data_IF_819875577463
#
_entry.id   IF_819875577463
#
_cell.length_a   1.000
_cell.length_b   1.000
_cell.length_c   1.000
_cell.angle_alpha   90.00
_cell.angle_beta   90.00
_cell.angle_gamma   90.00
#
_symmetry.space_group_name_H-M   'P 1'
#
loop_
_entity.id
_entity.type
_entity.pdbx_description
1 polymer ?
#
# COMPACT_ATOMS: atom_id res chain seq x y z
N UNK A 1 16.54 69.39 -15.18
CA UNK A 1 15.45 68.66 -15.71
C UNK A 1 15.99 67.43 -14.70
N UNK A 2 14.75 67.66 -13.45
CA UNK A 2 14.65 66.47 -12.64
C UNK A 2 13.25 65.61 -12.75
N UNK A 3 13.65 63.91 -13.67
CA UNK A 3 12.77 63.30 -13.92
C UNK A 3 12.62 62.76 -12.64
N UNK A 4 11.40 62.67 -12.08
CA UNK A 4 10.19 61.75 -10.85
C UNK A 4 10.06 60.42 -11.23
N UNK A 5 10.65 59.67 -11.47
CA UNK A 5 10.11 58.32 -11.38
C UNK A 5 9.05 57.95 -10.51
N UNK A 6 8.13 57.65 -10.76
CA UNK A 6 7.39 57.35 -9.78
C UNK A 6 6.83 56.03 -9.11
N UNK A 7 7.34 56.20 -8.18
CA UNK A 7 7.11 54.71 -6.97
C UNK A 7 6.18 53.56 -7.41
N UNK A 8 5.06 54.72 -8.07
CA UNK A 8 3.11 53.65 -8.29
C UNK A 8 4.07 52.64 -9.79
N UNK A 9 4.36 53.21 -10.28
CA UNK A 9 4.56 51.86 -11.38
C UNK A 9 5.88 50.55 -10.97
N UNK A 10 6.35 50.86 -10.04
CA UNK A 10 7.76 49.75 -9.52
C UNK A 10 6.78 48.56 -8.58
N UNK A 11 5.65 49.42 -8.27
CA UNK A 11 4.61 48.50 -7.41
C UNK A 11 3.66 47.43 -8.56
N UNK A 12 3.41 47.80 -9.78
CA UNK A 12 2.25 47.09 -10.44
C UNK A 12 3.44 45.95 -11.08
N UNK A 13 5.03 46.01 -11.26
CA UNK A 13 5.55 45.35 -11.65
C UNK A 13 6.08 44.37 -11.15
N UNK A 14 6.31 44.44 -9.66
CA UNK A 14 6.54 43.91 -8.51
C UNK A 14 5.40 42.53 -8.99
N UNK A 15 3.98 43.05 -8.84
CA UNK A 15 2.81 42.12 -8.79
C UNK A 15 2.38 41.06 -10.13
N UNK A 16 2.69 41.90 -10.72
CA UNK A 16 2.24 41.02 -11.87
C UNK A 16 4.02 39.44 -12.00
N UNK A 17 4.85 39.85 -11.62
CA UNK A 17 5.79 38.72 -11.61
C UNK A 17 5.67 37.72 -10.11
N UNK A 18 5.23 38.29 -9.18
CA UNK A 18 4.83 37.92 -7.94
C UNK A 18 3.16 36.53 -8.69
N UNK A 19 2.60 37.29 -9.65
CA UNK A 19 1.37 36.42 -10.26
C UNK A 19 1.84 34.85 -11.20
N UNK A 20 3.02 35.38 -12.08
CA UNK A 20 2.96 34.42 -13.21
C UNK A 20 4.31 33.43 -12.58
N UNK A 21 4.59 32.66 -11.36
CA UNK A 21 4.76 31.68 -10.27
C UNK A 21 4.49 30.51 -10.18
N UNK A 22 3.08 30.84 -10.49
CA UNK A 22 2.21 29.48 -9.96
C UNK A 22 1.79 28.45 -11.28
N UNK A 23 3.07 27.89 -11.44
CA UNK A 23 2.99 26.83 -12.14
C UNK A 23 2.05 25.74 -11.11
N UNK A 24 1.44 25.97 -11.80
CA UNK A 24 0.47 24.78 -11.61
C UNK A 24 0.71 23.41 -11.81
N UNK A 25 1.33 22.51 -10.98
CA UNK A 25 1.96 21.26 -11.21
C UNK A 25 0.63 21.03 -11.70
N UNK A 26 1.07 19.89 -13.30
CA UNK A 26 0.63 19.33 -14.10
C UNK A 26 0.18 18.08 -13.62
N UNK A 27 -0.72 17.52 -12.83
CA UNK A 27 -0.99 16.39 -12.33
C UNK A 27 -0.74 15.14 -13.45
N UNK A 28 0.01 14.16 -13.39
CA UNK A 28 0.41 12.94 -14.42
C UNK A 28 -1.35 12.36 -13.83
N UNK A 29 -1.68 12.29 -15.55
CA UNK A 29 -2.65 11.40 -15.23
C UNK A 29 -2.87 9.93 -14.55
N UNK A 30 -1.71 9.42 -14.33
CA UNK A 30 -1.90 8.64 -13.31
C UNK A 30 -2.10 8.32 -11.87
N UNK A 31 -2.14 10.35 -11.13
CA UNK A 31 -2.79 10.67 -10.27
C UNK A 31 -4.18 10.74 -10.17
N UNK A 32 -5.08 10.53 -11.27
CA UNK A 32 -6.50 10.46 -10.98
C UNK A 32 -6.71 8.85 -10.96
N UNK A 33 -5.89 8.15 -11.13
CA UNK A 33 -6.26 6.85 -11.24
C UNK A 33 -6.83 6.27 -9.50
N UNK A 34 -7.63 5.87 -9.28
CA UNK A 34 -8.19 5.50 -7.44
C UNK A 34 -8.29 3.65 -7.70
N UNK A 35 -7.34 3.18 -6.86
CA UNK A 35 -7.20 1.59 -7.19
C UNK A 35 -8.13 1.51 -6.23
N UNK A 36 -8.89 2.55 -5.68
CA UNK A 36 -10.15 2.06 -4.12
C UNK A 36 -11.66 2.20 -5.15
N UNK A 37 -11.37 2.17 -6.34
CA UNK A 37 -12.67 2.16 -7.23
C UNK A 37 -13.52 0.44 -6.93
N UNK A 38 -14.38 0.17 -6.56
CA UNK A 38 -15.14 -1.04 -6.44
C UNK A 38 -14.66 -2.17 -5.72
N UNK A 39 -14.05 -1.94 -4.60
CA UNK A 39 -13.44 -2.29 -3.13
C UNK A 39 -14.30 -2.11 -2.34
N UNK A 40 -15.89 -1.72 -2.22
CA UNK A 40 -16.72 -1.46 -1.41
C UNK A 40 -18.27 -2.26 -1.98
N UNK A 41 -18.72 -2.82 -1.72
CA UNK A 41 -20.18 -3.41 -1.61
C UNK A 41 -20.35 -4.57 -0.82
N UNK A 42 -21.39 -5.06 -1.16
CA UNK A 42 -22.19 -6.29 -0.30
C UNK A 42 -22.02 -7.43 -0.80
N UNK A 43 -21.87 -8.52 -0.49
CA UNK A 43 -22.33 -9.88 -1.10
C UNK A 43 -23.11 -9.97 -1.48
N UNK A 44 -24.33 -9.33 -2.09
CA UNK A 44 -25.83 -9.81 -3.13
C UNK A 44 -25.11 -9.04 -3.86
N UNK A 45 -24.61 -7.76 -4.43
CA UNK A 45 -23.76 -7.77 -5.60
C UNK A 45 -22.62 -7.71 -5.98
N UNK A 46 -22.15 -8.94 -5.64
CA UNK A 46 -20.70 -9.47 -5.78
C UNK A 46 -19.68 -8.23 -5.46
N UNK A 47 -19.60 -7.91 -4.28
CA UNK A 47 -19.02 -7.03 -3.71
C UNK A 47 -17.72 -7.37 -3.27
N UNK A 48 -16.44 -6.11 -3.31
CA UNK A 48 -15.37 -6.95 -3.20
C UNK A 48 -14.76 -7.30 -4.58
N UNK A 49 -15.41 -7.81 -5.01
CA UNK A 49 -14.68 -8.36 -6.70
C UNK A 49 -13.11 -7.68 -6.81
N UNK A 50 -12.89 -6.41 -6.83
CA UNK A 50 -11.62 -5.77 -6.85
C UNK A 50 -11.52 -5.16 -5.41
N UNK A 51 -9.74 -5.42 -5.20
CA UNK A 51 -8.92 -5.04 -4.27
C UNK A 51 -8.01 -4.00 -5.19
N UNK A 52 -7.53 -2.72 -3.98
CA UNK A 52 -6.43 -1.69 -4.35
C UNK A 52 -5.13 -2.14 -4.71
N UNK A 53 -5.38 -3.00 -6.12
CA UNK A 53 -4.08 -3.29 -7.09
C UNK A 53 -2.67 -2.66 -6.80
N UNK A 54 -1.63 -2.73 -6.49
CA UNK A 54 -0.69 -2.07 -6.62
C UNK A 54 0.53 -3.07 -7.17
N UNK A 55 0.86 -2.65 -8.71
CA UNK A 55 1.62 -3.29 -10.05
C UNK A 55 1.96 -2.53 -10.61
N UNK A 56 2.89 -2.70 -11.97
CA UNK A 56 3.16 -2.19 -12.93
C UNK A 56 2.07 -2.83 -14.13
N UNK A 57 2.00 -1.91 -14.68
CA UNK A 57 1.30 -2.51 -16.50
C UNK A 57 1.79 -3.30 -16.72
N UNK A 58 1.13 -4.78 -17.22
CA UNK A 58 2.03 -6.02 -17.58
C UNK A 58 2.82 -6.84 -16.45
N UNK A 59 2.49 -6.50 -15.45
CA UNK A 59 3.30 -6.61 -14.29
C UNK A 59 3.01 -8.49 -14.24
N UNK A 60 3.87 -9.37 -13.55
CA UNK A 60 3.48 -10.47 -13.45
C UNK A 60 3.37 -10.99 -12.07
N UNK A 61 3.03 -9.64 -10.62
CA UNK A 61 2.55 -9.78 -9.68
C UNK A 61 2.01 -8.74 -9.25
N UNK A 62 0.84 -8.84 -8.56
CA UNK A 62 -0.02 -7.34 -7.57
C UNK A 62 0.10 -7.52 -6.44
N UNK A 63 0.12 -6.31 -5.47
CA UNK A 63 0.29 -6.49 -4.08
C UNK A 63 -1.21 -5.71 -3.78
N UNK A 64 -1.63 -6.26 -2.79
CA UNK A 64 -2.86 -5.89 -1.78
C UNK A 64 -2.84 -5.35 -0.73
N UNK A 65 -3.43 -4.59 0.15
CA UNK A 65 -3.77 -4.78 1.53
C UNK A 65 -4.55 -6.20 2.22
N UNK A 66 -4.51 -6.68 2.85
CA UNK A 66 -5.22 -7.49 3.20
C UNK A 66 -5.89 -7.43 4.65
N UNK A 67 -7.57 -7.06 4.45
CA UNK A 67 -8.12 -6.85 5.26
C UNK A 67 -8.73 -7.86 5.63
N UNK A 68 -9.29 -8.89 4.74
CA UNK A 68 -9.74 -10.42 5.27
C UNK A 68 -8.91 -11.47 5.95
N UNK A 69 -8.93 -12.48 5.91
CA UNK A 69 -7.99 -13.92 6.86
C UNK A 69 -7.07 -14.37 5.11
N UNK A 70 -6.58 -14.97 5.73
CA UNK A 70 -5.73 -15.91 5.08
C UNK A 70 -6.45 -16.52 4.67
N UNK A 71 -6.68 -16.76 2.91
CA UNK A 71 -7.39 -18.33 2.44
C UNK A 71 -8.67 -17.36 1.91
N UNK A 72 -9.41 -16.08 2.75
CA UNK A 72 -10.56 -15.73 1.93
C UNK A 72 -10.61 -15.23 0.29
N UNK A 73 -11.32 -15.23 -1.15
CA UNK A 73 -10.99 -15.05 -1.90
C UNK A 73 -11.50 -13.37 -1.86
N UNK A 74 -11.83 -12.68 -0.97
CA UNK A 74 -12.05 -11.28 -1.01
C UNK A 74 -10.80 -11.08 0.08
N UNK A 75 -9.85 -10.22 -0.77
CA UNK A 75 -8.25 -9.91 0.36
C UNK A 75 -8.61 -8.82 0.53
N UNK A 76 -9.85 -7.99 -0.01
CA UNK A 76 -9.55 -6.44 0.89
C UNK A 76 -10.85 -6.14 0.51
N UNK A 77 -11.50 -5.28 1.78
CA UNK A 77 -12.91 -5.09 1.89
C UNK A 77 -12.73 -3.13 1.94
N UNK A 78 -13.17 -2.36 1.49
CA UNK A 78 -12.82 -0.92 2.07
C UNK A 78 -13.55 -0.45 3.24
N UNK A 79 -14.67 -1.08 3.87
CA UNK A 79 -15.33 -0.88 5.18
C UNK A 79 -14.75 -1.30 6.43
N UNK A 80 -13.64 -2.08 5.77
CA UNK A 80 -12.80 -2.38 7.16
C UNK A 80 -11.53 -1.65 7.56
N UNK A 81 -11.67 -2.01 8.86
CA UNK A 81 -10.67 -0.75 9.81
C UNK A 81 -9.41 -1.34 10.56
N UNK A 82 -9.31 -2.74 9.82
CA UNK A 82 -8.25 -3.36 10.28
C UNK A 82 -7.36 -4.37 8.77
N UNK A 83 -6.12 -4.12 8.80
CA UNK A 83 -4.93 -4.58 7.97
C UNK A 83 -4.50 -5.87 8.70
N UNK A 84 -4.63 -7.06 8.04
CA UNK A 84 -3.91 -8.29 8.60
C UNK A 84 -2.53 -8.80 8.14
N UNK A 85 -1.78 -7.71 7.19
CA UNK A 85 -0.96 -7.47 6.07
C UNK A 85 -0.97 -7.19 4.68
N UNK A 86 0.08 -7.76 4.16
CA UNK A 86 0.21 -6.80 2.48
C UNK A 86 0.18 -8.23 1.63
N UNK A 87 -0.94 -8.84 0.93
CA UNK A 87 -0.66 -10.11 -0.29
C UNK A 87 -0.30 -9.70 -1.23
N UNK A 88 0.94 -10.61 -1.97
CA UNK A 88 0.94 -11.03 -2.81
C UNK A 88 0.03 -12.28 -3.41
N UNK A 89 -0.59 -11.29 -4.88
CA UNK A 89 -1.13 -11.91 -6.09
C UNK A 89 -0.45 -11.53 -7.47
N UNK A 90 -1.40 -12.23 -8.12
CA UNK A 90 -0.70 -12.75 -9.63
C UNK A 90 -2.35 -12.08 -10.05
N UNK A 91 -3.60 -11.69 -10.07
CA UNK A 91 -4.78 -11.75 -10.18
C UNK A 91 -5.25 -10.38 -9.86
N UNK A 92 -6.14 -9.86 -10.24
CA UNK A 92 -7.17 -8.59 -9.86
C UNK A 92 -8.47 -9.01 -9.20
N UNK A 93 -8.77 -10.72 -9.58
CA UNK A 93 -9.91 -10.88 -9.09
C UNK A 93 -10.16 -11.95 -8.40
N UNK A 94 -10.92 -12.50 -7.38
CA UNK A 94 -10.56 -13.03 -6.12
C UNK A 94 -11.71 -14.68 -6.14
N UNK A 95 -11.84 -14.06 -7.68
CA UNK A 95 -13.31 -15.69 -7.93
C UNK A 95 -12.66 -17.00 -7.72
N UNK A 96 -11.29 -17.34 -8.63
CA UNK A 96 -10.67 -18.84 -8.66
C UNK A 96 -10.49 -19.33 -7.23
N UNK A 97 -10.41 -18.25 -6.20
CA UNK A 97 -9.39 -18.17 -4.94
C UNK A 97 -7.93 -18.82 -4.88
N UNK A 98 -7.31 -18.65 -5.80
CA UNK A 98 -5.81 -18.92 -6.28
C UNK A 98 -4.67 -17.85 -5.41
N UNK A 99 -4.81 -17.01 -5.12
CA UNK A 99 -4.81 -15.48 -4.43
C UNK A 99 -4.11 -15.76 -3.03
N UNK A 100 -2.92 -15.19 -3.27
CA UNK A 100 -2.34 -14.27 -2.45
C UNK A 100 -1.72 -15.37 -1.26
N UNK A 101 -0.60 -16.23 -1.98
CA UNK A 101 -0.15 -17.61 -1.41
C UNK A 101 0.62 -17.26 0.29
N UNK A 102 0.85 -15.96 0.11
CA UNK A 102 1.61 -15.41 1.62
C UNK A 102 0.84 -13.96 1.61
N UNK A 103 0.97 -13.63 2.50
CA UNK A 103 1.44 -11.82 3.02
C UNK A 103 2.27 -11.54 4.05
N UNK A 104 2.85 -10.15 4.06
CA UNK A 104 3.52 -9.67 4.84
C UNK A 104 3.08 -8.53 6.06
N UNK A 105 3.41 -8.67 7.42
CA UNK A 105 2.77 -8.20 8.03
C UNK A 105 4.27 -7.77 8.64
N UNK A 106 4.28 -6.30 9.02
CA UNK A 106 5.61 -5.72 10.33
C UNK A 106 4.16 -5.39 11.62
N UNK A 107 5.13 -6.03 12.58
CA UNK A 107 4.69 -5.97 13.83
C UNK A 107 5.69 -5.17 14.72
N UNK A 108 4.97 -4.75 15.73
CA UNK A 108 6.33 -4.34 17.59
C UNK A 108 5.62 -5.08 18.46
N UNK A 109 6.56 -5.21 19.59
CA UNK A 109 5.97 -5.47 20.80
C UNK A 109 6.48 -7.17 21.10
N UNK A 110 5.06 -8.18 21.12
CA UNK A 110 5.36 -9.41 21.12
C UNK A 110 4.80 -10.04 19.94
N UNK A 111 5.74 -11.28 19.33
CA UNK A 111 5.55 -12.44 18.31
C UNK A 111 4.79 -12.61 18.40
N UNK A 112 3.57 -11.83 17.54
CA UNK A 112 2.04 -12.61 17.46
C UNK A 112 1.88 -12.66 15.87
N UNK A 113 1.48 -14.32 15.87
CA UNK A 113 1.21 -15.15 14.43
C UNK A 113 -0.51 -14.88 13.93
N UNK A 114 -1.02 -15.13 15.17
CA UNK A 114 -2.60 -14.76 14.89
C UNK A 114 -3.37 -14.20 13.82
N UNK A 115 -3.68 -13.98 13.35
CA UNK A 115 -3.96 -12.82 11.86
C UNK A 115 -4.75 -11.90 12.86
N UNK A 116 -5.64 -12.53 13.60
CA UNK A 116 -6.84 -11.64 14.45
C UNK A 116 -6.29 -10.41 15.43
N UNK A 117 -5.38 -11.21 15.92
CA UNK A 117 -4.51 -10.75 16.97
C UNK A 117 -3.30 -9.46 16.76
N UNK A 118 -3.06 -9.96 15.40
CA UNK A 118 -1.41 -8.90 14.96
C UNK A 118 -2.27 -7.74 14.01
N UNK A 119 -3.68 -8.26 13.72
CA UNK A 119 -4.64 -7.13 12.63
C UNK A 119 -4.49 -5.42 13.53
N UNK A 120 -3.94 -4.98 12.61
CA UNK A 120 -3.91 -3.75 12.97
C UNK A 120 -4.77 -2.38 12.42
N UNK A 121 -5.27 -1.10 13.40
CA UNK A 121 -6.06 -0.16 12.88
C UNK A 121 -5.39 0.42 11.82
N UNK A 122 -6.06 1.27 10.75
CA UNK A 122 -5.79 2.14 9.84
C UNK A 122 -6.30 3.05 9.46
N UNK A 123 -6.42 3.92 8.55
CA UNK A 123 -7.57 5.06 8.39
C UNK A 123 -7.25 5.29 6.76
N UNK A 124 -8.12 4.86 6.24
CA UNK A 124 -8.35 6.02 4.76
C UNK A 124 -7.83 7.11 4.31
N UNK A 125 -7.91 7.89 5.68
CA UNK A 125 -7.26 9.48 5.18
C UNK A 125 -5.85 9.68 5.16
N UNK A 126 -5.57 8.21 6.00
CA UNK A 126 -3.79 8.12 6.11
C UNK A 126 -3.01 7.09 5.00
N UNK A 127 -4.00 6.47 4.39
CA UNK A 127 -3.69 5.44 3.13
C UNK A 127 -3.63 6.17 2.32
N UNK A 128 -2.62 5.63 1.42
CA UNK A 128 -2.04 6.46 0.20
C UNK A 128 -2.53 4.73 -0.81
N UNK A 129 -3.14 4.44 -2.05
CA UNK A 129 -3.63 3.43 -2.47
C UNK A 129 -3.22 4.16 -4.36
N UNK A 130 -2.04 4.01 -5.07
CA UNK A 130 -2.04 4.19 -6.30
C UNK A 130 -1.74 3.32 -7.14
N UNK A 131 -1.95 2.67 -8.62
CA UNK A 131 -1.22 1.47 -9.15
C UNK A 131 0.20 1.49 -9.05
N UNK A 132 1.02 2.71 -8.89
CA UNK A 132 2.61 2.21 -8.45
C UNK A 132 2.96 2.63 -7.07
N UNK A 133 2.27 2.65 -6.25
CA UNK A 133 2.42 2.77 -4.80
C UNK A 133 1.68 2.62 -3.82
N UNK A 134 1.34 2.13 -2.51
CA UNK A 134 0.87 1.93 -1.85
C UNK A 134 1.69 2.26 -0.10
N UNK A 135 1.19 2.92 0.28
CA UNK A 135 1.07 3.40 2.09
C UNK A 135 -0.02 3.40 2.56
N UNK A 136 0.42 2.96 3.93
CA UNK A 136 -0.26 2.84 4.95
C UNK A 136 0.47 2.91 6.49
N UNK A 137 -0.26 3.92 7.53
CA UNK A 137 -0.13 3.55 8.43
C UNK A 137 -0.72 2.45 9.57
N UNK A 138 -0.17 1.64 10.06
CA UNK A 138 -0.44 0.65 11.39
C UNK A 138 -0.60 1.01 12.23
N UNK A 139 -1.31 1.12 13.37
CA UNK A 139 -1.74 2.35 14.22
C UNK A 139 -1.20 1.69 15.79
N UNK A 140 -1.81 0.05 16.19
CA UNK A 140 -1.64 -0.49 16.92
C UNK A 140 -0.15 -0.87 16.98
N UNK A 141 0.45 -0.80 15.77
CA UNK A 141 2.05 -1.30 15.90
C UNK A 141 2.95 -0.13 15.56
N UNK A 142 2.28 1.02 15.60
CA UNK A 142 3.38 2.44 15.32
C UNK A 142 4.11 2.03 14.07
N UNK A 143 3.33 1.18 13.07
CA UNK A 143 4.67 1.33 11.67
C UNK A 143 4.12 1.98 10.57
N UNK A 144 4.76 2.50 9.52
CA UNK A 144 4.47 2.90 8.69
C UNK A 144 4.84 2.06 7.40
N UNK A 145 3.88 1.57 6.80
CA UNK A 145 3.91 0.40 5.67
C UNK A 145 4.33 1.05 4.19
N UNK A 146 5.10 1.21 3.58
CA UNK A 146 5.34 1.60 1.93
C UNK A 146 5.71 0.37 1.19
N UNK A 147 5.26 0.70 -0.09
CA UNK A 147 5.13 -0.24 -0.99
C UNK A 147 5.29 -0.13 -2.78
N UNK A 148 6.51 -0.38 -3.26
CA UNK A 148 6.60 0.01 -5.04
C UNK A 148 6.82 -1.62 -5.38
N UNK A 149 5.78 -1.60 -6.31
CA UNK A 149 6.28 -3.14 -7.53
C UNK A 149 7.35 -3.00 -8.30
N UNK A 150 7.52 -3.80 -9.02
CA UNK A 150 8.45 -4.11 -10.25
C UNK A 150 7.27 -5.11 -11.20
N UNK A 151 8.10 -5.70 -12.06
CA UNK A 151 7.74 -6.73 -13.16
C UNK A 151 7.35 -7.99 -12.63
N UNK A 152 8.22 -8.22 -11.39
CA UNK A 152 8.30 -9.85 -10.82
C UNK A 152 8.49 -9.78 -9.67
N UNK A 153 8.52 -8.07 -8.56
CA UNK A 153 9.21 -7.91 -7.04
C UNK A 153 8.66 -6.96 -7.18
N UNK A 154 8.80 -7.40 -5.71
CA UNK A 154 8.33 -5.62 -5.00
C UNK A 154 9.18 -5.42 -4.15
N UNK A 155 9.39 -3.74 -3.48
CA UNK A 155 10.06 -3.26 -2.40
C UNK A 155 9.26 -2.96 -1.37
N UNK A 156 9.45 -3.31 -0.34
CA UNK A 156 8.90 -2.52 0.45
C UNK A 156 10.20 -1.77 1.56
N UNK A 157 9.38 -0.48 2.53
CA UNK A 157 9.54 -0.12 3.82
C UNK A 157 9.15 -0.07 4.45
N UNK A 158 9.34 -0.74 5.86
CA UNK A 158 8.91 -0.65 7.00
C UNK A 158 9.53 0.33 7.89
N UNK A 159 8.80 1.76 8.36
CA UNK A 159 9.50 2.69 9.04
C UNK A 159 8.73 2.08 10.57
N UNK A 160 9.76 1.19 11.58
CA UNK A 160 9.41 1.09 12.59
C UNK A 160 9.70 2.37 13.56
N UNK A 161 8.79 2.29 14.73
CA UNK A 161 9.47 3.57 16.23
C UNK A 161 10.49 2.71 16.70
N UNK A 162 11.20 3.73 17.62
CA UNK A 162 12.21 3.18 18.34
C UNK A 162 11.78 1.73 19.45
N UNK A 163 12.35 1.00 19.11
CA UNK A 163 12.08 -0.34 19.98
C UNK A 163 13.06 -1.58 19.23
N UNK A 164 13.14 -2.01 20.36
CA UNK A 164 14.40 -3.82 20.42
C UNK A 164 13.08 -4.73 19.32
N UNK A 165 11.75 -4.59 19.66
CA UNK A 165 10.43 -5.67 19.39
C UNK A 165 10.09 -5.63 17.88
N UNK A 166 11.08 -4.95 17.45
CA UNK A 166 10.01 -4.92 15.93
C UNK A 166 10.37 -6.24 14.65
N UNK A 167 9.48 -6.56 14.17
CA UNK A 167 9.49 -8.21 13.02
C UNK A 167 8.81 -7.77 12.17
N UNK A 168 8.97 -8.87 11.10
CA UNK A 168 8.28 -9.12 9.96
C UNK A 168 7.63 -10.31 10.15
N UNK A 169 6.37 -10.55 9.97
CA UNK A 169 5.51 -11.46 9.62
C UNK A 169 5.59 -12.29 8.08
N UNK A 170 6.07 -13.19 8.01
CA UNK A 170 5.88 -13.62 6.50
C UNK A 170 4.38 -15.14 6.74
N UNK A 171 3.09 -14.73 6.61
CA UNK A 171 2.41 -15.84 6.52
C UNK A 171 2.04 -16.04 5.39
N UNK A 172 1.85 -17.71 5.72
CA UNK A 172 1.82 -18.34 4.40
C UNK A 172 0.14 -19.74 4.80
N UNK A 173 -0.24 -19.99 3.77
CA UNK A 173 -1.03 -21.20 3.91
C UNK A 173 -0.83 -22.39 5.52
N UNK A 174 -1.12 -22.61 6.56
CA UNK A 174 -1.33 -23.23 7.73
C UNK A 174 -0.61 -24.91 7.22
N UNK A 175 -1.18 -25.19 5.94
CA UNK A 175 -0.83 -26.64 5.04
C UNK A 175 -0.42 -26.57 3.87
N UNK A 176 0.79 -27.11 3.34
CA UNK A 176 0.98 -27.34 1.99
C UNK A 176 2.63 -25.98 1.81
N UNK A 177 2.48 -25.22 2.67
CA UNK A 177 3.64 -24.09 2.57
C UNK A 177 4.97 -24.53 3.23
N UNK A 178 5.89 -24.04 2.47
CA UNK A 178 7.32 -24.07 3.53
C UNK A 178 8.07 -23.03 3.80
N UNK A 179 8.30 -22.68 4.23
CA UNK A 179 9.83 -21.07 4.69
C UNK A 179 10.67 -21.46 5.29
N UNK A 180 11.94 -21.13 5.09
CA UNK A 180 13.15 -21.66 5.34
C UNK A 180 14.27 -19.72 5.19
N UNK A 181 14.61 -19.80 6.39
CA UNK A 181 15.86 -18.77 6.44
C UNK A 181 17.02 -19.21 6.35
N UNK A 182 17.34 -18.09 5.41
CA UNK A 182 19.25 -18.49 4.73
C UNK A 182 19.87 -17.28 5.45
N UNK A 183 20.27 -17.39 7.05
CA UNK A 183 20.84 -15.82 7.31
C UNK A 183 21.99 -15.17 6.43
N UNK A 184 22.82 -16.24 6.40
CA UNK A 184 23.90 -15.87 5.90
C UNK A 184 23.97 -15.26 4.14
N UNK A 185 22.69 -15.12 3.44
CA UNK A 185 22.20 -14.54 2.15
C UNK A 185 21.60 -13.40 2.19
N UNK A 186 21.54 -13.47 3.91
CA UNK A 186 20.00 -12.21 4.50
C UNK A 186 18.82 -12.90 3.24
N UNK A 187 18.14 -13.79 3.24
CA UNK A 187 17.10 -14.30 2.37
C UNK A 187 16.24 -15.09 3.06
N UNK A 188 14.81 -15.31 2.63
CA UNK A 188 14.10 -16.12 2.67
C UNK A 188 13.30 -16.71 1.21
N UNK A 189 13.59 -17.70 1.53
CA UNK A 189 12.97 -18.61 0.70
C UNK A 189 11.54 -19.41 0.66
N UNK A 190 10.81 -20.05 0.04
CA UNK A 190 9.73 -20.94 0.12
C UNK A 190 8.56 -20.79 -0.86
N UNK A 191 7.60 -22.09 -0.76
CA UNK A 191 6.43 -22.20 -1.88
C UNK A 191 5.41 -22.71 -0.68
N UNK A 192 4.24 -22.65 -1.64
CA UNK A 192 2.64 -22.74 -0.75
C UNK A 192 2.30 -24.09 -2.31
N UNK A 193 1.85 -25.16 -1.59
CA UNK A 193 0.85 -25.99 -2.78
C UNK A 193 -0.55 -25.58 -2.70
N UNK A 194 -0.76 -25.19 -1.80
CA UNK A 194 -2.19 -24.10 -1.46
C UNK A 194 -2.43 -23.34 -2.33
N UNK A 195 -3.68 -23.39 -3.23
CA UNK A 195 -4.62 -22.58 -4.01
C UNK A 195 -5.99 -22.02 -3.53
#
# INVERSE_FOLDING_TARGET
MKTHFSFKHLLFLGGAVLYSLQSSAVKNPVDYVSTLVGTQSKFELSTGNTYPATALPWGMNFWTPQTGKMGDGWAYTYNADKIRGVKQTHQPSPWMNDYGQFSIMPITGGLVFDQDQRASWFSHKAEVAKPYYYKVYLADHDVTTELVPTERAAMFRFTYPETKNAYVVIDAFDKGSYVKVIPEENKIIGYSTKN
#
